data_IF_539977103244
#
_entry.id   IF_539977103244
#
_cell.length_a   1.000
_cell.length_b   1.000
_cell.length_c   1.000
_cell.angle_alpha   90.00
_cell.angle_beta   90.00
_cell.angle_gamma   90.00
#
_symmetry.space_group_name_H-M   'P 1'
#
loop_
_entity.id
_entity.type
_entity.pdbx_description
1 polymer ?
#
# COMPACT_ATOMS: atom_id res chain seq x y z
N UNK A 1 -12.09 -33.59 12.18
CA UNK A 1 -11.24 -32.68 10.56
C UNK A 1 -11.63 -31.57 10.89
N UNK A 2 -10.86 -30.82 10.89
CA UNK A 2 -11.13 -29.10 10.63
C UNK A 2 -10.48 -29.04 9.21
N UNK A 3 -11.73 -28.49 8.21
CA UNK A 3 -11.41 -28.47 6.90
C UNK A 3 -11.56 -26.71 6.54
N UNK A 4 -10.57 -25.70 6.53
CA UNK A 4 -10.86 -24.86 6.35
C UNK A 4 -10.32 -24.41 4.74
N UNK A 5 -11.50 -23.85 4.07
CA UNK A 5 -11.67 -23.31 2.79
C UNK A 5 -11.63 -22.51 2.64
N UNK A 6 -10.33 -21.49 2.14
CA UNK A 6 -10.41 -20.10 2.43
C UNK A 6 -10.17 -19.69 1.00
N UNK A 7 -11.62 -20.02 0.15
CA UNK A 7 -11.23 -19.87 -1.52
C UNK A 7 -11.38 -18.74 -2.38
N UNK A 8 -11.76 -17.21 -1.80
CA UNK A 8 -12.89 -16.15 -2.15
C UNK A 8 -11.77 -14.49 -1.25
N UNK A 9 -11.10 -15.35 -0.13
CA UNK A 9 -10.94 -14.01 0.13
C UNK A 9 -8.83 -13.82 0.08
N UNK A 10 -8.53 -14.80 -0.42
CA UNK A 10 -6.76 -14.74 -1.28
C UNK A 10 -7.08 -13.54 -2.39
N UNK A 11 -7.81 -13.95 -3.34
CA UNK A 11 -8.28 -13.41 -4.56
C UNK A 11 -8.11 -11.72 -4.44
N UNK A 12 -8.78 -11.52 -3.73
CA UNK A 12 -9.06 -9.58 -3.80
C UNK A 12 -8.06 -8.96 -2.77
N UNK A 13 -7.32 -9.43 -1.72
CA UNK A 13 -6.19 -9.20 -0.98
C UNK A 13 -4.97 -9.24 -1.79
N UNK A 14 -4.80 -10.22 -2.96
CA UNK A 14 -3.81 -10.12 -3.51
C UNK A 14 -3.56 -8.91 -4.71
N UNK A 15 -4.63 -8.61 -5.33
CA UNK A 15 -4.81 -7.95 -6.26
C UNK A 15 -4.88 -6.26 -5.44
N UNK A 16 -5.54 -5.98 -4.42
CA UNK A 16 -5.17 -5.25 -3.19
C UNK A 16 -3.88 -5.12 -3.51
N UNK A 17 -3.18 -6.02 -2.87
CA UNK A 17 -1.89 -5.92 -2.56
C UNK A 17 -0.79 -5.41 -3.89
N UNK A 18 -0.62 -6.02 -4.96
CA UNK A 18 -0.34 -5.09 -6.30
C UNK A 18 -0.90 -3.93 -6.71
N UNK A 19 -2.21 -3.51 -6.54
CA UNK A 19 -2.89 -2.18 -6.80
C UNK A 19 -1.37 -0.85 -5.78
N UNK A 20 -1.54 -1.97 -4.31
CA UNK A 20 -1.07 -0.74 -3.54
C UNK A 20 0.47 -0.71 -4.01
N UNK A 21 0.92 -1.98 -4.56
CA UNK A 21 2.64 -2.11 -4.76
C UNK A 21 2.89 -0.99 -6.37
N UNK A 22 1.80 -1.52 -7.36
CA UNK A 22 2.06 -0.38 -8.24
C UNK A 22 1.98 1.43 -7.76
N UNK A 23 1.28 2.02 -7.22
CA UNK A 23 1.10 3.14 -6.90
C UNK A 23 2.23 3.42 -5.77
N UNK A 24 2.49 2.61 -5.26
CA UNK A 24 3.92 2.96 -4.27
C UNK A 24 4.90 3.13 -5.14
N UNK A 25 5.25 2.62 -6.27
CA UNK A 25 7.08 2.14 -7.32
C UNK A 25 6.50 3.40 -7.82
N UNK A 26 5.14 4.26 -8.57
CA UNK A 26 5.00 5.18 -9.45
C UNK A 26 5.27 6.66 -8.83
N UNK A 27 4.76 6.20 -7.15
CA UNK A 27 5.06 7.64 -6.15
C UNK A 27 5.91 7.07 -6.15
N UNK A 28 7.26 6.30 -6.12
CA UNK A 28 8.97 6.58 -5.55
C UNK A 28 9.66 6.94 -7.04
N UNK A 29 9.20 6.96 -8.15
CA UNK A 29 9.73 7.31 -9.33
C UNK A 29 9.65 8.93 -9.41
N UNK A 30 8.55 9.13 -9.13
CA UNK A 30 8.23 10.83 -8.78
C UNK A 30 8.87 11.48 -7.46
N UNK A 31 8.77 10.61 -6.19
CA UNK A 31 9.87 11.14 -5.46
C UNK A 31 11.33 11.31 -5.85
N UNK A 32 11.63 10.46 -6.87
CA UNK A 32 13.13 10.31 -7.58
C UNK A 32 13.62 11.75 -8.23
N UNK A 33 12.46 11.73 -8.79
CA UNK A 33 12.43 13.35 -10.10
C UNK A 33 12.19 15.03 -9.35
N UNK A 34 11.36 14.47 -8.64
CA UNK A 34 10.71 15.86 -7.40
C UNK A 34 12.62 16.26 -6.29
N UNK A 35 12.79 14.95 -5.72
CA UNK A 35 13.42 15.05 -4.67
C UNK A 35 12.93 14.72 -3.46
N UNK A 36 11.99 13.83 -3.39
CA UNK A 36 11.41 13.56 -2.33
C UNK A 36 9.85 13.71 -2.64
N UNK A 37 9.01 13.42 -1.29
CA UNK A 37 7.55 13.92 -1.41
C UNK A 37 7.17 15.30 -1.12
N UNK A 38 6.37 15.88 -2.33
CA UNK A 38 6.13 17.17 -2.31
C UNK A 38 4.43 16.75 -2.17
N UNK A 39 3.63 17.73 -1.63
CA UNK A 39 2.56 17.92 -1.52
C UNK A 39 1.49 17.35 -2.92
N UNK A 40 1.83 17.72 -3.96
CA UNK A 40 1.30 17.60 -5.31
C UNK A 40 1.30 15.77 -5.50
N UNK A 41 2.25 14.87 -5.39
CA UNK A 41 2.55 13.57 -5.21
C UNK A 41 1.72 12.89 -4.23
N UNK A 42 2.05 13.72 -3.46
CA UNK A 42 1.25 13.17 -2.15
C UNK A 42 -0.38 12.70 -2.35
N UNK A 43 -0.93 13.94 -3.38
CA UNK A 43 -2.37 13.83 -3.19
C UNK A 43 -2.39 12.91 -4.37
N UNK A 44 -1.80 12.85 -5.79
CA UNK A 44 -1.81 11.97 -6.49
C UNK A 44 -1.80 10.53 -6.16
N UNK A 45 -1.33 10.44 -5.27
CA UNK A 45 -0.82 8.57 -4.82
C UNK A 45 -2.13 8.46 -4.16
N UNK A 46 -2.82 9.13 -3.23
CA UNK A 46 -3.90 9.14 -2.38
C UNK A 46 -5.38 8.85 -3.34
N UNK A 47 -5.23 10.29 -4.91
CA UNK A 47 -6.32 9.86 -5.37
C UNK A 47 -5.81 8.31 -6.33
N UNK A 48 -4.90 7.90 -6.96
CA UNK A 48 -4.51 6.67 -7.25
C UNK A 48 -5.24 5.41 -6.47
N UNK A 49 -5.14 5.39 -5.44
CA UNK A 49 -5.16 4.76 -4.15
C UNK A 49 -7.00 4.25 -3.79
N UNK A 50 -7.71 5.75 -4.02
CA UNK A 50 -9.20 6.01 -4.37
C UNK A 50 -9.79 5.28 -5.55
N UNK A 51 -8.98 5.73 -6.87
CA UNK A 51 -9.56 4.95 -8.03
C UNK A 51 -9.51 3.59 -7.65
N UNK A 52 -8.64 3.26 -7.14
CA UNK A 52 -8.27 1.28 -6.93
C UNK A 52 -9.57 0.93 -5.71
N UNK A 53 -9.92 1.97 -5.47
CA UNK A 53 -11.03 1.91 -4.32
C UNK A 53 -10.71 1.75 -2.84
N UNK A 54 -9.25 1.94 -2.28
CA UNK A 54 -9.05 1.58 -0.97
C UNK A 54 -9.73 3.06 -0.34
N UNK A 55 -9.74 2.58 0.90
CA UNK A 55 -10.22 3.39 1.50
C UNK A 55 -9.24 4.34 2.71
N UNK A 56 -9.53 5.94 2.33
CA UNK A 56 -8.07 6.68 2.55
C UNK A 56 -8.05 6.84 4.21
N UNK A 57 -8.99 6.74 5.03
CA UNK A 57 -8.83 6.38 6.31
C UNK A 57 -7.78 5.43 6.95
N UNK A 58 -8.24 4.15 6.08
CA UNK A 58 -7.29 3.24 6.87
C UNK A 58 -5.53 3.21 6.06
N UNK A 59 -5.31 4.22 4.89
CA UNK A 59 -4.33 4.41 4.47
C UNK A 59 -2.89 5.42 5.29
N UNK A 60 -1.91 4.48 5.34
CA UNK A 60 -0.75 5.55 6.22
C UNK A 60 0.26 5.13 4.93
N UNK A 61 0.80 6.58 5.26
CA UNK A 61 1.95 6.86 3.82
C UNK A 61 3.24 7.85 4.79
N UNK A 62 4.41 6.82 4.43
CA UNK A 62 5.82 7.78 5.19
C UNK A 62 6.66 7.73 3.96
N UNK A 63 7.17 9.26 4.20
CA UNK A 63 8.04 9.43 2.58
C UNK A 63 9.03 10.31 2.87
N UNK A 64 10.23 10.27 2.72
CA UNK A 64 11.44 11.55 2.78
C UNK A 64 10.73 12.60 2.16
N UNK A 65 10.84 13.71 2.92
CA UNK A 65 9.73 14.78 2.60
C UNK A 65 10.99 15.57 1.21
N UNK A 66 10.27 16.23 0.76
CA UNK A 66 11.00 17.33 -0.59
C UNK A 66 11.53 18.42 0.08
N UNK A 67 12.65 19.02 -0.58
CA UNK A 67 13.60 18.61 -1.34
C UNK A 67 14.85 17.78 -0.67
N UNK A 68 15.51 16.62 -1.39
CA UNK A 68 16.83 15.97 -1.39
C UNK A 68 17.49 16.36 -2.54
N UNK A 69 19.03 16.30 -2.36
CA UNK A 69 19.70 16.83 -3.54
C UNK A 69 19.97 15.36 -4.24
N UNK A 70 20.28 15.67 -5.27
CA UNK A 70 20.90 14.70 -6.23
C UNK A 70 21.89 13.63 -5.21
N UNK A 71 21.42 12.54 -5.69
CA UNK A 71 22.28 11.47 -5.02
C UNK A 71 22.07 11.44 -3.62
N UNK A 72 20.89 12.05 -2.73
CA UNK A 72 20.24 11.49 -1.70
C UNK A 72 19.05 10.53 -1.37
N UNK A 73 19.55 9.70 -0.37
CA UNK A 73 18.08 8.83 -0.05
C UNK A 73 17.00 9.18 0.20
N UNK A 74 16.22 8.96 -0.90
CA UNK A 74 14.65 8.75 -0.79
C UNK A 74 13.45 7.57 -0.19
N UNK A 75 12.89 7.41 0.55
CA UNK A 75 12.05 6.20 1.12
C UNK A 75 11.00 6.47 1.16
N UNK A 76 10.10 5.27 0.55
CA UNK A 76 8.62 5.25 0.45
C UNK A 76 8.08 4.21 1.01
N UNK A 77 7.16 4.22 2.48
CA UNK A 77 6.51 3.55 2.42
C UNK A 77 5.15 3.77 2.59
N UNK A 78 4.08 2.55 2.17
CA UNK A 78 2.70 2.71 2.43
C UNK A 78 2.18 1.54 3.26
N UNK A 79 1.49 1.83 3.90
CA UNK A 79 0.36 0.68 4.77
C UNK A 79 -1.35 0.79 4.38
N UNK A 80 -1.67 -0.18 4.48
CA UNK A 80 -3.35 -0.28 4.44
C UNK A 80 -3.75 -1.30 5.54
N UNK A 81 -4.61 -0.70 6.41
CA UNK A 81 -5.57 -1.76 7.37
C UNK A 81 -6.74 -1.81 6.73
N UNK A 82 -6.82 -3.26 6.67
CA UNK A 82 -8.10 -4.24 6.03
C UNK A 82 -8.39 -5.31 6.97
N UNK A 83 -9.79 -5.56 6.91
CA UNK A 83 -10.61 -6.32 7.81
C UNK A 83 -10.29 -7.72 6.82
N UNK A 84 -9.51 -8.77 7.49
CA UNK A 84 -10.06 -9.86 6.62
C UNK A 84 -10.84 -10.87 6.99
N UNK A 85 -11.86 -11.33 6.34
CA UNK A 85 -12.89 -12.21 6.49
C UNK A 85 -12.54 -13.74 6.41
N UNK A 86 -12.03 -14.41 7.47
CA UNK A 86 -12.09 -15.94 7.63
C UNK A 86 -13.04 -16.71 7.71
N UNK A 87 -13.45 -17.66 7.15
CA UNK A 87 -14.85 -18.85 7.09
C UNK A 87 -13.66 -19.91 7.57
N UNK A 88 -14.25 -20.74 8.58
CA UNK A 88 -14.10 -21.55 8.81
C UNK A 88 -15.08 -22.85 9.05
N UNK A 89 -14.54 -23.78 8.35
CA UNK A 89 -15.79 -25.10 7.99
C UNK A 89 -15.75 -26.16 9.26
N UNK A 90 -16.50 -25.95 10.83
CA UNK A 90 -15.98 -27.42 11.51
C UNK A 90 -17.64 -27.94 12.05
N UNK A 91 -17.61 -29.28 11.78
CA UNK A 91 -19.13 -30.05 11.75
C UNK A 91 -20.12 -29.36 11.24
N UNK A 92 -20.02 -29.29 10.16
CA UNK A 92 -21.31 -28.54 9.49
C UNK A 92 -21.72 -27.40 9.65
N UNK A 93 -21.21 -26.33 10.32
CA UNK A 93 -21.13 -24.98 11.06
C UNK A 93 -20.01 -24.18 9.80
N UNK A 94 -20.33 -23.27 9.55
CA UNK A 94 -19.69 -22.36 8.58
C UNK A 94 -19.59 -20.87 10.34
N UNK A 95 -18.39 -20.63 10.51
CA UNK A 95 -17.77 -19.78 11.22
C UNK A 95 -17.09 -18.43 10.40
N UNK A 96 -17.61 -17.55 10.65
CA UNK A 96 -17.27 -16.00 9.91
C UNK A 96 -16.17 -15.90 11.49
N UNK A 97 -15.18 -15.00 10.89
CA UNK A 97 -14.30 -14.40 12.18
C UNK A 97 -12.99 -13.31 11.08
N UNK A 98 -13.65 -12.45 11.73
CA UNK A 98 -12.65 -11.16 11.22
C UNK A 98 -11.85 -10.57 12.02
N UNK A 99 -10.84 -10.70 11.27
CA UNK A 99 -9.50 -10.61 11.56
C UNK A 99 -8.81 -9.02 10.70
N UNK A 100 -8.42 -8.23 11.43
CA UNK A 100 -7.34 -7.21 11.30
C UNK A 100 -6.05 -7.45 10.78
N UNK A 101 -5.92 -6.77 9.64
CA UNK A 101 -4.57 -7.32 8.99
C UNK A 101 -4.17 -5.76 8.17
N UNK A 102 -2.85 -5.55 8.11
CA UNK A 102 -1.50 -4.89 7.48
C UNK A 102 -1.24 -5.45 6.27
N UNK A 103 -1.13 -4.69 4.98
CA UNK A 103 -0.91 -4.37 4.27
C UNK A 103 0.92 -3.72 3.95
N UNK A 104 1.73 -3.92 3.92
CA UNK A 104 2.50 -2.57 3.85
C UNK A 104 3.51 -2.97 2.77
N UNK A 105 3.84 -1.99 2.18
CA UNK A 105 4.93 -2.11 1.02
C UNK A 105 5.53 -0.99 1.06
N UNK A 106 7.11 -1.27 1.04
CA UNK A 106 8.24 -0.27 1.20
C UNK A 106 9.09 0.18 -0.20
N UNK A 107 10.05 1.33 -0.48
CA UNK A 107 11.07 1.55 -1.48
C UNK A 107 11.79 2.03 -0.97
N UNK A 108 13.00 2.09 -1.73
CA UNK A 108 13.95 2.70 -1.26
C UNK A 108 14.65 3.31 -2.41
N UNK A 109 14.55 4.66 -2.92
CA UNK A 109 15.25 4.90 -4.00
C UNK A 109 16.98 6.01 -3.81
N UNK A 110 17.48 6.61 -4.91
CA UNK A 110 17.69 7.93 -5.20
C UNK A 110 17.17 9.04 -5.32
N UNK A 111 17.44 10.22 -4.73
CA UNK A 111 17.03 11.42 -5.66
C UNK A 111 17.85 11.76 -7.42
N UNK A 112 17.41 12.13 -8.00
CA UNK A 112 17.97 12.53 -8.88
C UNK A 112 17.33 13.96 -9.29
N UNK A 113 16.76 14.58 -8.15
CA UNK A 113 16.68 16.54 -8.24
C UNK A 113 17.92 16.98 -8.49
N UNK A 114 18.07 18.12 -9.56
CA UNK A 114 19.16 19.22 -9.87
C UNK A 114 18.47 20.22 -9.44
N UNK A 115 18.92 21.35 -8.42
CA UNK A 115 18.64 22.70 -8.24
C UNK A 115 19.14 23.14 -9.35
N UNK A 116 17.95 24.03 -10.42
CA UNK A 116 18.61 24.65 -11.69
C UNK A 116 18.75 26.34 -11.04
#
# INVERSE_FOLDING_TARGET
>A
MLVVFNLMPPVFTLVDYFNLLQVQRETLLQMELAGGMTPAIHQEALDKLAEYGFDMNNIQISATPAPVDYGGDVELSMSYNYTYDKYSFSGFLITKTDELRTMSTSGKSVSFYFEK
#
